data_IF_192449742829
#
_entry.id   IF_192449742829
#
_cell.length_a   1.000
_cell.length_b   1.000
_cell.length_c   1.000
_cell.angle_alpha   90.00
_cell.angle_beta   90.00
_cell.angle_gamma   90.00
#
_symmetry.space_group_name_H-M   'P 1'
#
loop_
_entity.id
_entity.type
_entity.pdbx_description
1 polymer ?
#
# COMPACT_ATOMS: atom_id res chain seq x y z
N UNK A 1 24.69 -8.76 -2.87
CA UNK A 1 25.43 -8.67 -1.80
C UNK A 1 24.93 -7.71 -1.14
N UNK A 2 23.53 -7.14 -1.17
CA UNK A 2 22.90 -5.87 -0.59
C UNK A 2 22.14 -5.88 0.40
N UNK A 3 21.12 -7.44 0.12
CA UNK A 3 20.08 -8.02 0.91
C UNK A 3 20.41 -8.30 2.31
N UNK A 4 21.23 -9.16 2.86
CA UNK A 4 21.66 -9.93 3.89
C UNK A 4 22.76 -8.81 4.84
N UNK A 5 23.41 -7.80 4.23
CA UNK A 5 24.18 -6.89 4.77
C UNK A 5 22.96 -5.69 5.46
N UNK A 6 21.69 -5.49 4.66
CA UNK A 6 21.14 -4.37 5.32
C UNK A 6 20.10 -5.18 6.46
N UNK A 7 19.67 -6.34 6.43
CA UNK A 7 19.07 -7.08 7.52
C UNK A 7 19.78 -7.20 8.39
N UNK A 8 21.52 -7.66 8.39
CA UNK A 8 22.38 -7.31 9.84
C UNK A 8 22.44 -6.36 10.24
N UNK A 9 22.24 -5.02 9.47
CA UNK A 9 22.41 -3.89 10.21
C UNK A 9 20.71 -3.52 10.82
N UNK A 10 19.96 -4.05 10.14
CA UNK A 10 18.56 -3.91 11.20
C UNK A 10 18.52 -4.62 12.18
N UNK A 11 19.18 -5.63 12.51
CA UNK A 11 19.16 -6.08 13.39
C UNK A 11 20.08 -6.17 14.25
N UNK A 12 21.33 -5.18 14.17
CA UNK A 12 22.10 -4.89 15.37
C UNK A 12 21.41 -3.18 15.76
N UNK A 13 20.66 -2.77 15.06
CA UNK A 13 20.03 -1.34 15.60
C UNK A 13 19.11 -1.79 16.23
N UNK A 14 18.42 -3.19 15.86
CA UNK A 14 17.00 -3.32 16.97
C UNK A 14 17.71 -3.68 18.47
N UNK A 15 18.63 -4.56 18.52
CA UNK A 15 19.60 -4.91 19.55
C UNK A 15 19.82 -3.97 20.57
N UNK A 16 20.65 -2.68 19.81
CA UNK A 16 20.86 -1.52 20.57
C UNK A 16 19.78 -0.61 20.97
N UNK A 17 18.32 -0.92 20.27
CA UNK A 17 17.35 -0.18 20.97
C UNK A 17 16.73 -0.83 22.42
N UNK A 18 16.47 -2.44 21.96
CA UNK A 18 16.65 -3.22 23.24
C UNK A 18 17.59 -2.90 24.60
N UNK A 19 19.16 -2.54 24.32
CA UNK A 19 19.16 -2.35 25.39
C UNK A 19 19.61 -0.68 25.44
N UNK A 20 18.39 0.23 25.41
CA UNK A 20 18.32 1.25 25.55
C UNK A 20 18.51 2.48 24.86
N UNK A 21 19.44 2.26 24.29
CA UNK A 21 20.01 3.08 23.22
C UNK A 21 19.00 3.87 22.48
N UNK A 22 18.71 5.34 23.18
CA UNK A 22 17.99 6.80 22.17
C UNK A 22 18.21 6.66 21.22
N UNK A 23 19.63 7.10 20.53
CA UNK A 23 20.02 7.23 19.58
C UNK A 23 19.69 6.67 18.21
N UNK A 24 19.90 5.37 18.84
CA UNK A 24 19.45 4.20 17.57
C UNK A 24 17.79 4.07 18.03
N UNK A 25 17.07 4.55 18.68
CA UNK A 25 15.52 4.25 18.76
C UNK A 25 14.94 5.68 17.57
N UNK A 26 16.05 6.82 18.27
CA UNK A 26 15.64 8.22 17.24
C UNK A 26 15.79 7.77 15.65
N UNK A 27 16.74 7.35 15.56
CA UNK A 27 17.55 6.39 13.77
C UNK A 27 15.99 6.12 13.56
N UNK A 28 15.78 5.36 14.22
CA UNK A 28 14.79 4.63 13.63
C UNK A 28 13.42 5.34 13.42
N UNK A 29 12.94 6.03 14.39
CA UNK A 29 11.84 6.73 14.42
C UNK A 29 11.85 7.66 12.92
N UNK A 30 13.21 8.77 12.77
CA UNK A 30 13.21 9.15 11.46
C UNK A 30 13.31 8.45 10.20
N UNK A 31 13.37 7.24 10.40
CA UNK A 31 13.44 6.18 9.67
C UNK A 31 12.09 5.85 8.77
N UNK A 32 11.52 5.52 9.88
CA UNK A 32 10.37 5.06 9.61
C UNK A 32 8.73 5.50 9.74
N UNK A 33 8.86 6.67 10.45
CA UNK A 33 7.85 7.47 10.71
C UNK A 33 7.39 7.81 9.37
N UNK A 34 7.47 8.75 8.78
CA UNK A 34 6.69 8.92 7.13
C UNK A 34 6.61 7.98 6.85
N UNK A 35 7.17 6.54 6.18
CA UNK A 35 6.67 5.48 5.37
C UNK A 35 5.28 4.84 6.16
N UNK A 36 5.70 4.84 7.81
CA UNK A 36 4.27 4.23 8.17
C UNK A 36 3.28 4.89 8.24
N UNK A 37 3.55 6.06 8.69
CA UNK A 37 1.90 7.27 8.43
C UNK A 37 1.81 7.37 7.22
N UNK A 38 2.22 7.36 6.07
CA UNK A 38 1.64 7.19 4.61
C UNK A 38 0.27 5.79 4.29
N UNK A 39 1.70 4.50 5.36
CA UNK A 39 0.54 3.42 5.01
C UNK A 39 -0.18 3.25 6.24
N UNK A 40 -0.79 4.03 7.82
CA UNK A 40 -1.48 4.00 7.97
C UNK A 40 -2.74 5.11 7.40
N UNK A 41 -2.51 6.19 6.96
CA UNK A 41 -3.01 7.27 5.91
C UNK A 41 -4.01 6.63 5.23
N UNK A 42 -3.17 5.50 4.37
CA UNK A 42 -3.69 4.97 2.78
C UNK A 42 -5.26 4.40 3.57
N UNK A 43 -4.86 3.49 4.48
CA UNK A 43 -5.91 2.41 5.09
C UNK A 43 -6.99 3.09 6.22
N UNK A 44 -6.76 4.10 6.76
CA UNK A 44 -7.46 4.55 7.46
C UNK A 44 -8.37 5.72 7.02
N UNK A 45 -7.71 6.91 6.08
CA UNK A 45 -8.02 7.79 5.29
C UNK A 45 -8.16 9.11 6.09
N UNK A 46 -7.94 8.92 7.36
CA UNK A 46 -7.70 10.36 8.78
C UNK A 46 -6.42 10.64 8.97
N UNK A 47 -5.80 11.70 8.69
CA UNK A 47 -4.81 12.15 9.14
C UNK A 47 -4.54 12.54 10.62
N UNK A 48 -5.20 12.42 10.96
CA UNK A 48 -5.16 13.08 13.00
C UNK A 48 -5.19 11.38 13.48
N UNK A 49 -6.07 10.35 13.05
CA UNK A 49 -5.87 9.00 13.41
C UNK A 49 -4.82 8.32 13.05
N UNK A 50 -4.34 8.51 11.64
CA UNK A 50 -2.66 8.15 10.74
C UNK A 50 -1.63 8.68 12.08
N UNK A 51 -1.41 9.37 12.50
CA UNK A 51 -0.45 10.01 13.44
C UNK A 51 -0.67 9.61 14.55
N UNK A 52 -1.57 9.58 15.17
CA UNK A 52 -2.00 8.54 17.03
C UNK A 52 -1.52 7.28 16.67
N UNK A 53 -1.48 6.77 15.62
CA UNK A 53 -1.63 5.19 15.39
C UNK A 53 0.17 5.34 15.46
N UNK A 54 0.84 6.04 14.85
CA UNK A 54 2.08 5.44 14.78
C UNK A 54 3.01 6.39 16.14
N UNK A 55 2.32 7.82 16.77
CA UNK A 55 2.96 8.02 17.98
C UNK A 55 2.47 6.65 18.77
N UNK A 56 1.69 6.25 19.26
CA UNK A 56 1.12 4.76 19.39
C UNK A 56 2.38 3.56 19.30
N UNK A 57 2.35 3.31 18.52
CA UNK A 57 3.29 2.50 17.23
C UNK A 57 4.48 2.93 18.27
N UNK A 58 5.14 3.77 18.64
CA UNK A 58 6.64 3.85 18.56
C UNK A 58 6.56 3.73 19.87
N UNK A 59 5.67 4.45 21.04
CA UNK A 59 5.27 4.24 22.11
C UNK A 59 5.50 3.09 22.88
N UNK A 60 4.59 1.62 22.06
CA UNK A 60 4.82 0.21 22.43
C UNK A 60 5.81 -0.20 21.95
N UNK A 61 6.60 0.48 20.95
CA UNK A 61 7.73 0.05 20.60
C UNK A 61 8.77 0.10 21.47
N UNK A 62 8.71 1.33 22.17
CA UNK A 62 10.11 1.43 23.42
C UNK A 62 9.58 0.54 24.57
N UNK A 63 8.08 0.94 24.79
CA UNK A 63 7.95 0.17 26.63
C UNK A 63 7.91 -1.24 26.25
N UNK A 64 8.19 -1.95 24.86
CA UNK A 64 7.90 -3.43 24.90
C UNK A 64 9.27 -3.81 24.46
N UNK A 65 9.93 -2.83 24.15
CA UNK A 65 11.56 -3.44 23.69
C UNK A 65 12.07 -4.62 23.86
N UNK A 66 12.02 -4.95 25.29
CA UNK A 66 12.87 -6.47 25.44
C UNK A 66 12.20 -7.86 25.44
N UNK A 67 11.03 -7.58 25.01
CA UNK A 67 9.79 -8.71 25.00
C UNK A 67 9.63 -8.62 23.24
N UNK A 68 10.35 -7.95 22.55
CA UNK A 68 10.20 -7.96 21.26
C UNK A 68 11.10 -8.88 20.59
N UNK A 69 10.78 -9.95 19.97
CA UNK A 69 11.53 -10.88 19.42
C UNK A 69 11.30 -11.07 17.28
N UNK A 70 12.55 -10.19 17.02
CA UNK A 70 12.35 -10.00 15.36
C UNK A 70 12.71 -11.33 14.99
N UNK A 71 12.42 -12.39 14.52
CA UNK A 71 12.51 -13.51 13.77
C UNK A 71 12.55 -13.25 12.30
N UNK A 72 12.15 -12.70 11.78
CA UNK A 72 12.23 -12.14 10.15
C UNK A 72 12.93 -10.74 9.84
N UNK A 73 12.54 -9.40 9.74
CA UNK A 73 12.90 -8.13 9.37
C UNK A 73 12.76 -7.04 10.75
N UNK A 74 13.02 -6.46 10.65
CA UNK A 74 12.33 -5.02 11.69
C UNK A 74 11.26 -4.29 10.95
N UNK A 75 11.53 -3.98 9.51
CA UNK A 75 10.49 -2.93 8.58
C UNK A 75 9.12 -4.47 8.76
N UNK A 76 9.58 -5.92 8.25
CA UNK A 76 8.25 -6.37 8.44
C UNK A 76 7.13 -6.45 9.75
N UNK A 77 8.23 -6.39 10.89
CA UNK A 77 7.31 -6.10 12.44
C UNK A 77 6.80 -4.97 12.30
N UNK A 78 7.75 -3.83 11.85
CA UNK A 78 6.89 -2.51 11.91
C UNK A 78 5.60 -2.07 11.39
N UNK A 79 5.76 -2.31 10.39
CA UNK A 79 4.14 -2.78 9.22
C UNK A 79 3.27 -3.55 9.21
N UNK A 80 3.43 -4.60 10.32
CA UNK A 80 2.19 -5.56 10.55
C UNK A 80 1.45 -4.77 12.17
N UNK A 81 2.93 -4.35 12.85
CA UNK A 81 2.60 -3.58 13.78
C UNK A 81 1.23 -2.13 13.83
N UNK A 82 1.91 -1.53 12.78
CA UNK A 82 0.92 -0.22 12.07
C UNK A 82 -0.04 -0.72 11.70
N UNK A 83 -0.75 -1.74 11.00
CA UNK A 83 -1.56 -2.57 10.31
C UNK A 83 -2.48 -2.54 11.49
N UNK A 84 -2.03 -3.71 12.16
CA UNK A 84 -3.11 -3.99 13.18
C UNK A 84 -3.20 -3.06 14.30
N UNK A 85 -2.59 -1.99 14.63
CA UNK A 85 -3.03 -0.63 15.88
C UNK A 85 -4.47 -0.13 14.83
N UNK A 86 -3.99 -0.03 13.34
CA UNK A 86 -5.79 0.71 12.42
C UNK A 86 -6.42 -0.08 12.72
N UNK A 87 -6.46 -1.12 12.28
CA UNK A 87 -7.38 -2.40 12.78
C UNK A 87 -8.08 -2.09 14.10
N UNK A 88 -7.38 -2.11 15.06
CA UNK A 88 -7.70 -1.69 16.45
C UNK A 88 -8.70 -0.74 17.08
N UNK A 89 -8.30 0.44 16.56
CA UNK A 89 -8.85 1.39 16.05
C UNK A 89 -10.05 1.47 15.43
N UNK A 90 -10.29 0.99 13.47
CA UNK A 90 -11.04 1.06 13.05
C UNK A 90 -12.17 -0.20 13.82
N UNK A 91 -11.51 -1.06 14.59
CA UNK A 91 -12.88 -1.69 15.74
C UNK A 91 -13.35 -0.76 16.27
N UNK A 92 -12.46 -0.22 17.27
CA UNK A 92 -12.93 0.69 18.25
C UNK A 92 -14.05 1.81 17.50
N UNK A 93 -14.19 2.47 16.35
CA UNK A 93 -14.60 3.15 15.86
C UNK A 93 -16.15 2.68 15.67
N UNK A 94 -16.10 1.42 14.78
CA UNK A 94 -17.10 1.04 14.31
C UNK A 94 -18.15 0.70 15.70
N UNK A 95 -17.70 -0.40 16.53
CA UNK A 95 -18.22 -0.62 17.77
C UNK A 95 -18.77 0.70 18.48
N UNK A 96 -18.15 2.04 18.55
CA UNK A 96 -18.61 2.96 18.78
C UNK A 96 -19.96 3.74 17.86
N UNK A 97 -19.76 3.75 16.70
CA UNK A 97 -20.86 3.80 15.70
C UNK A 97 -22.26 3.15 15.80
N UNK A 98 -21.86 2.27 15.71
CA UNK A 98 -22.97 1.18 16.25
C UNK A 98 -23.81 1.03 17.50
N UNK A 99 -23.30 1.28 18.61
CA UNK A 99 -23.61 1.66 19.90
C UNK A 99 -24.17 3.51 19.73
N UNK A 100 -23.62 3.83 18.92
CA UNK A 100 -24.16 5.77 18.45
C UNK A 100 -25.31 5.25 18.08
N UNK A 101 -25.29 4.54 16.58
CA UNK A 101 -26.71 3.92 15.94
C UNK A 101 -28.07 3.46 16.37
N UNK A 102 -27.42 2.44 17.43
CA UNK A 102 -28.50 2.12 18.34
C UNK A 102 -29.20 3.33 19.53
N UNK A 103 -28.21 4.23 19.62
CA UNK A 103 -28.82 5.57 20.40
C UNK A 103 -29.47 6.67 19.29
N UNK A 104 -29.18 6.69 18.34
CA UNK A 104 -29.70 7.32 17.05
C UNK A 104 -30.56 7.05 16.25
N UNK A 105 -31.61 5.60 16.67
CA UNK A 105 -32.78 5.46 15.97
C UNK A 105 -33.96 6.05 16.57
N UNK A 106 -33.82 6.98 17.41
CA UNK A 106 -34.15 8.17 17.57
C UNK A 106 -33.88 9.29 16.13
N UNK A 107 -33.23 10.00 15.13
CA UNK A 107 -33.50 10.63 14.15
C UNK A 107 -32.79 10.68 13.13
N UNK A 108 -33.03 11.04 11.79
CA UNK A 108 -32.93 10.40 10.17
C UNK A 108 -31.70 11.47 10.03
N UNK A 109 -31.10 10.26 9.13
CA UNK A 109 -30.23 11.03 7.55
C UNK A 109 -29.41 12.34 7.74
N UNK A 110 -28.48 12.09 6.72
CA UNK A 110 -27.89 12.78 6.20
C UNK A 110 -26.46 12.23 5.18
N UNK A 111 -26.27 12.37 3.78
CA UNK A 111 -25.87 11.88 3.16
C UNK A 111 -24.79 12.75 2.60
N UNK A 112 -23.28 12.62 2.17
CA UNK A 112 -21.77 12.97 1.84
C UNK A 112 -21.37 11.60 0.95
N UNK A 113 -21.32 12.31 -0.04
CA UNK A 113 -20.10 12.35 -1.12
C UNK A 113 -19.64 11.90 -2.57
N UNK A 114 -20.83 12.65 -2.93
CA UNK A 114 -20.65 12.55 -4.57
C UNK A 114 -19.60 13.54 -5.36
N UNK A 115 -18.82 14.10 -4.96
CA UNK A 115 -17.61 14.92 -5.26
C UNK A 115 -16.07 14.44 -5.69
N UNK A 116 -15.68 13.93 -4.91
CA UNK A 116 -14.08 13.08 -5.00
C UNK A 116 -14.01 11.83 -5.99
N UNK A 117 -15.34 11.26 -6.17
CA UNK A 117 -14.89 9.81 -6.86
C UNK A 117 -14.66 9.65 -8.45
N UNK A 118 -13.99 11.09 -9.09
CA UNK A 118 -14.17 11.05 -10.36
C UNK A 118 -13.19 10.44 -11.40
N UNK A 119 -11.47 10.86 -10.46
CA UNK A 119 -10.13 10.88 -11.25
C UNK A 119 -9.07 9.60 -9.99
N UNK A 120 -9.69 9.00 -9.26
CA UNK A 120 -9.34 8.19 -8.66
C UNK A 120 -9.61 6.61 -9.17
N UNK A 121 -10.60 6.35 -9.89
CA UNK A 121 -11.89 5.32 -10.60
C UNK A 121 -10.69 3.82 -11.07
N UNK A 122 -10.19 4.87 -12.26
CA UNK A 122 -9.52 3.56 -12.66
C UNK A 122 -8.32 2.24 -12.16
N UNK A 123 -7.77 2.88 -11.30
CA UNK A 123 -6.23 1.71 -10.43
C UNK A 123 -7.79 1.13 -9.79
N UNK A 124 -8.54 1.90 -9.18
CA UNK A 124 -8.96 0.91 -7.86
C UNK A 124 -10.44 0.22 -8.53
N UNK A 125 -10.43 0.49 -9.61
CA UNK A 125 -11.65 -0.56 -10.51
C UNK A 125 -11.14 -1.64 -11.51
N UNK A 126 -9.25 -1.60 -11.46
CA UNK A 126 -8.55 -2.79 -11.82
C UNK A 126 -8.51 -3.53 -10.59
N UNK A 127 -8.08 -3.37 -9.68
CA UNK A 127 -7.81 -3.58 -8.02
C UNK A 127 -9.32 -4.43 -8.09
N UNK A 128 -10.49 -3.80 -7.35
CA UNK A 128 -11.47 -4.59 -7.47
C UNK A 128 -12.08 -5.43 -8.69
N UNK A 129 -11.89 -5.39 -9.87
CA UNK A 129 -11.72 -6.42 -11.07
C UNK A 129 -11.10 -7.52 -10.58
N UNK A 130 -9.44 -7.39 -10.22
CA UNK A 130 -8.61 -8.17 -9.75
C UNK A 130 -9.53 -9.05 -8.41
N UNK A 131 -9.74 -8.41 -7.52
CA UNK A 131 -10.72 -9.05 -6.20
C UNK A 131 -11.84 -10.33 -6.38
N UNK A 132 -12.55 -9.16 -7.48
CA UNK A 132 -13.69 -10.34 -8.23
C UNK A 132 -13.47 -11.58 -8.79
N UNK A 133 -11.87 -11.51 -9.56
CA UNK A 133 -11.56 -12.43 -10.47
C UNK A 133 -11.19 -13.80 -8.87
N UNK A 134 -10.79 -13.29 -7.92
CA UNK A 134 -9.89 -14.13 -7.31
C UNK A 134 -10.92 -15.53 -7.03
N UNK A 135 -10.49 -16.54 -6.90
CA UNK A 135 -11.40 -17.62 -5.87
C UNK A 135 -11.85 -17.18 -5.23
N UNK A 136 -13.02 -17.94 -4.65
CA UNK A 136 -14.42 -17.56 -3.91
C UNK A 136 -13.66 -17.54 -2.44
N UNK A 137 -13.15 -18.56 -2.19
CA UNK A 137 -12.35 -18.48 -0.75
C UNK A 137 -10.93 -17.59 0.02
N UNK A 138 -10.65 -17.29 -1.80
CA UNK A 138 -9.53 -15.97 -1.52
C UNK A 138 -10.04 -14.78 -1.52
N UNK A 139 -11.38 -14.46 -2.32
CA UNK A 139 -11.85 -13.17 -2.09
C UNK A 139 -13.13 -13.04 -0.82
N UNK A 140 -13.22 -14.07 -0.17
CA UNK A 140 -14.16 -14.08 0.95
C UNK A 140 -12.80 -13.47 2.32
N UNK A 141 -11.98 -13.99 1.88
CA UNK A 141 -10.67 -13.81 2.86
C UNK A 141 -10.44 -12.69 2.66
N UNK A 142 -9.71 -12.08 1.79
CA UNK A 142 -9.33 -10.92 1.41
C UNK A 142 -10.62 -10.00 1.60
N UNK A 143 -11.75 -10.43 1.51
CA UNK A 143 -12.58 -8.91 2.12
C UNK A 143 -12.76 -8.94 3.57
N UNK A 144 -12.89 -9.75 4.37
CA UNK A 144 -13.03 -10.10 5.81
C UNK A 144 -11.79 -9.05 5.65
N UNK A 145 -10.68 -9.40 5.63
CA UNK A 145 -9.19 -8.55 5.99
C UNK A 145 -9.07 -7.40 5.77
N UNK A 146 -9.71 -7.05 4.67
CA UNK A 146 -9.51 -5.31 3.72
C UNK A 146 -10.51 -4.76 3.81
N UNK A 147 -11.79 -5.15 3.71
CA UNK A 147 -12.84 -4.66 4.13
C UNK A 147 -13.83 -4.18 5.13
N UNK A 148 -13.33 -5.57 6.02
CA UNK A 148 -13.94 -5.42 7.42
C UNK A 148 -13.06 -5.22 8.69
N UNK A 149 -11.76 -5.24 7.42
CA UNK A 149 -10.48 -5.22 9.17
C UNK A 149 -10.78 -6.44 10.30
N UNK A 150 -10.72 -7.62 9.75
CA UNK A 150 -10.52 -8.88 10.57
C UNK A 150 -9.11 -8.92 10.52
N UNK A 151 -8.79 -9.87 12.19
CA UNK A 151 -7.48 -10.25 11.97
C UNK A 151 -7.73 -11.84 11.24
N UNK A 152 -6.34 -12.21 10.83
CA UNK A 152 -6.28 -13.39 10.72
C UNK A 152 -6.93 -14.56 11.78
N UNK A 153 -7.06 -14.11 12.89
CA UNK A 153 -7.46 -14.99 14.24
C UNK A 153 -9.00 -15.03 13.85
N UNK A 154 -9.72 -14.17 13.62
CA UNK A 154 -11.21 -13.81 13.28
C UNK A 154 -11.57 -14.09 12.53
N UNK A 155 -10.94 -14.02 11.79
CA UNK A 155 -11.41 -14.72 10.03
C UNK A 155 -11.36 -16.39 10.07
N UNK A 156 -10.30 -16.92 10.82
CA UNK A 156 -9.98 -18.06 11.12
C UNK A 156 -11.33 -18.64 12.05
N UNK A 157 -11.63 -18.04 13.04
CA UNK A 157 -12.86 -18.84 13.90
C UNK A 157 -14.42 -18.20 13.27
N UNK A 158 -13.79 -17.34 11.95
CA UNK A 158 -15.28 -17.12 11.38
C UNK A 158 -15.46 -18.33 10.24
N UNK A 159 -15.15 -18.51 9.91
CA UNK A 159 -15.28 -19.84 8.82
C UNK A 159 -14.43 -21.10 9.06
N UNK A 160 -14.26 -21.57 10.45
CA UNK A 160 -14.18 -22.47 11.14
C UNK A 160 -12.69 -23.52 10.22
N UNK A 161 -11.42 -22.47 10.27
CA UNK A 161 -10.26 -22.60 9.23
C UNK A 161 -8.99 -22.12 10.37
N UNK A 162 -8.41 -22.78 9.66
CA UNK A 162 -6.71 -22.73 10.76
C UNK A 162 -6.32 -20.98 10.42
N UNK A 163 -5.89 -20.31 10.91
CA UNK A 163 -5.10 -19.24 11.02
C UNK A 163 -3.81 -19.26 9.90
N UNK A 164 -3.09 -20.39 9.81
CA UNK A 164 -1.86 -20.62 8.64
C UNK A 164 -3.24 -20.28 7.45
N UNK A 165 -3.95 -21.27 7.39
CA UNK A 165 -4.96 -21.22 6.00
C UNK A 165 -5.46 -19.63 5.27
N UNK A 166 -5.87 -19.08 6.42
CA UNK A 166 -6.13 -17.91 6.12
C UNK A 166 -4.70 -16.64 5.91
N UNK A 167 -3.54 -17.19 6.53
CA UNK A 167 -2.30 -16.35 5.77
C UNK A 167 -2.00 -16.59 4.37
N UNK A 168 -2.27 -17.95 4.26
CA UNK A 168 -2.09 -18.47 3.43
C UNK A 168 -2.94 -18.09 1.80
N UNK A 169 -4.05 -17.79 2.50
CA UNK A 169 -5.03 -17.39 1.53
C UNK A 169 -4.48 -15.83 1.20
N UNK A 170 -4.84 -14.85 2.39
CA UNK A 170 -3.75 -13.69 1.89
C UNK A 170 -2.85 -13.51 1.20
N UNK A 171 -1.99 -14.28 1.46
CA UNK A 171 -0.69 -14.07 0.29
C UNK A 171 -1.27 -14.50 -0.92
N UNK A 172 -1.95 -15.59 -1.33
CA UNK A 172 -1.83 -15.85 -2.85
C UNK A 172 -2.99 -14.90 -3.08
N UNK A 173 -3.63 -14.40 -2.62
CA UNK A 173 -4.75 -13.54 -3.32
C UNK A 173 -3.89 -11.87 -3.43
N UNK A 174 -3.08 -11.45 -2.33
CA UNK A 174 -1.97 -10.29 -3.05
C UNK A 174 -0.54 -10.58 -3.83
N UNK A 175 -0.49 -11.99 -4.49
CA UNK A 175 0.24 -12.34 -5.85
C UNK A 175 -0.47 -12.27 -6.63
N UNK A 176 -1.51 -12.69 -6.80
CA UNK A 176 -2.42 -12.64 -7.91
C UNK A 176 -2.64 -11.00 -8.52
N UNK A 177 -3.33 -10.02 -6.67
CA UNK A 177 -3.10 -8.57 -7.50
C UNK A 177 -2.10 -7.96 -7.65
N UNK A 178 -0.65 -8.29 -7.39
CA UNK A 178 0.19 -7.95 -8.00
C UNK A 178 0.94 -8.03 -9.21
N UNK A 179 0.48 -9.43 -9.56
CA UNK A 179 0.83 -10.08 -10.83
C UNK A 179 -0.04 -9.27 -11.91
N UNK A 180 -1.22 -8.97 -11.62
CA UNK A 180 -2.11 -8.12 -12.76
C UNK A 180 -1.64 -6.73 -12.35
N UNK A 181 -0.93 -5.95 -11.58
CA UNK A 181 -0.74 -4.58 -11.63
C UNK A 181 0.76 -4.55 -12.25
N UNK A 182 1.53 -5.92 -12.25
CA UNK A 182 2.72 -5.59 -12.58
C UNK A 182 3.01 -5.98 -14.32
N UNK A 183 1.71 -6.55 -14.92
CA UNK A 183 1.58 -6.77 -15.93
C UNK A 183 0.99 -5.20 -16.69
N UNK A 184 -0.15 -4.48 -16.21
CA UNK A 184 -0.26 -3.67 -16.47
C UNK A 184 0.80 -2.33 -16.75
N UNK A 185 1.32 -2.41 -15.80
CA UNK A 185 2.98 -1.62 -15.62
C UNK A 185 3.62 -2.00 -16.68
N UNK A 186 4.00 -3.13 -17.54
CA UNK A 186 4.78 -3.63 -18.48
C UNK A 186 3.79 -2.89 -19.77
N UNK A 187 2.69 -3.20 -19.88
CA UNK A 187 1.64 -2.64 -20.85
C UNK A 187 2.47 -1.21 -21.33
N UNK A 188 2.03 -0.94 -19.92
CA UNK A 188 2.25 1.12 -19.99
C UNK A 188 3.51 1.58 -20.53
N UNK A 189 4.53 0.47 -20.24
CA UNK A 189 5.82 1.05 -20.64
C UNK A 189 6.01 0.54 -22.37
N UNK A 190 5.82 -0.09 -22.46
CA UNK A 190 5.46 -0.95 -24.13
C UNK A 190 4.85 0.23 -24.67
N UNK A 191 3.58 1.16 -24.24
CA UNK A 191 2.74 1.70 -24.89
C UNK A 191 3.91 3.22 -24.96
N UNK A 192 3.84 3.54 -23.55
CA UNK A 192 5.26 4.20 -23.76
C UNK A 192 6.70 4.49 -24.82
N UNK A 193 6.97 3.26 -25.02
CA UNK A 193 8.21 3.29 -26.02
C UNK A 193 7.58 3.35 -27.43
N UNK A 194 6.15 2.90 -27.97
CA UNK A 194 5.72 2.52 -29.22
C UNK A 194 5.52 3.99 -29.66
N UNK A 195 4.86 5.27 -28.41
CA UNK A 195 4.45 6.19 -28.70
C UNK A 195 6.20 7.10 -28.84
N UNK A 196 7.16 6.96 -27.86
CA UNK A 196 8.63 7.40 -28.11
C UNK A 196 9.07 6.92 -29.08
N UNK A 197 8.63 6.03 -30.03
CA UNK A 197 9.38 5.21 -31.11
C UNK A 197 8.83 6.00 -32.51
N UNK A 198 7.35 5.99 -32.29
CA UNK A 198 6.30 6.79 -33.14
C UNK A 198 6.91 8.18 -33.54
N UNK A 199 6.75 9.43 -32.46
CA UNK A 199 7.57 10.39 -32.18
C UNK A 199 8.99 10.67 -32.98
N UNK A 200 9.75 9.69 -32.37
CA UNK A 200 11.05 10.11 -33.09
C UNK A 200 10.91 9.70 -34.37
N UNK A 201 10.25 8.98 -35.19
CA UNK A 201 10.43 8.46 -37.03
C UNK A 201 9.52 9.45 -37.25
N UNK A 202 8.85 10.16 -36.93
CA UNK A 202 8.27 11.33 -37.07
C UNK A 202 8.81 12.55 -37.39
N UNK A 203 9.69 12.54 -36.16
CA UNK A 203 10.61 13.91 -35.83
C UNK A 203 11.41 13.77 -37.32
N UNK A 204 12.18 12.38 -37.43
CA UNK A 204 13.28 12.16 -38.28
C UNK A 204 12.66 12.18 -40.06
N UNK A 205 11.67 12.35 -39.89
CA UNK A 205 11.07 12.12 -41.27
C UNK A 205 10.73 13.67 -41.54
N UNK A 206 10.24 14.41 -40.40
CA UNK A 206 9.87 16.24 -40.81
C UNK A 206 11.74 16.47 -41.00
N UNK A 207 12.70 16.36 -40.57
CA UNK A 207 14.18 16.68 -41.14
C UNK A 207 14.58 16.74 -41.95
N UNK A 208 14.47 15.78 -43.02
CA UNK A 208 14.78 14.95 -43.91
C UNK A 208 13.89 15.40 -45.63
N UNK A 209 12.45 16.01 -45.03
CA UNK A 209 12.28 16.77 -45.76
C UNK A 209 12.53 18.24 -46.22
N UNK A 210 12.89 18.71 -44.82
CA UNK A 210 13.35 20.20 -44.95
C UNK A 210 14.88 20.05 -45.65
N UNK A 211 15.78 19.31 -45.39
CA UNK A 211 17.14 18.89 -45.70
C UNK A 211 16.67 19.33 -47.55
N UNK A 212 15.92 18.16 -47.86
CA UNK A 212 15.63 18.20 -49.61
C UNK A 212 15.25 18.95 -50.52
N UNK A 213 14.40 19.86 -49.35
CA UNK A 213 13.54 21.05 -50.18
C UNK A 213 14.68 21.96 -50.46
N UNK A 214 15.41 22.04 -49.26
CA UNK A 214 16.31 23.38 -49.23
C UNK A 214 17.49 23.08 -50.31
N UNK A 215 17.93 22.19 -50.70
CA UNK A 215 19.02 21.44 -52.03
C UNK A 215 18.15 21.13 -53.40
N UNK A 216 17.60 21.27 -53.21
CA UNK A 216 16.32 21.76 -54.44
C UNK A 216 15.91 23.02 -55.18
N UNK A 217 16.19 23.71 -53.93
CA UNK A 217 15.89 25.58 -54.09
C UNK A 217 17.08 26.12 -54.55
N UNK A 218 18.23 25.22 -53.61
CA UNK A 218 19.56 26.15 -53.97
C UNK A 218 20.43 25.83 -55.48
N UNK A 219 19.73 24.27 -55.96
CA UNK A 219 20.05 24.10 -57.31
C UNK A 219 19.16 24.21 -58.45
N UNK A 220 18.35 25.09 -57.97
CA UNK A 220 17.30 25.62 -59.24
C UNK A 220 17.61 27.11 -58.98
N UNK A 221 18.35 28.11 -58.28
CA UNK A 221 18.80 29.55 -58.01
C UNK A 221 20.58 29.37 -58.90
N UNK A 222 21.13 28.46 -59.54
CA UNK A 222 22.26 28.24 -60.26
C UNK A 222 21.94 28.06 -61.58
#
# INVERSE_FOLDING_TARGET
MSASFQEANQLLLFERIKNGDERSFKLLYDLYWEPLYIHALIMIEDEDLAKDIIQELFIQLWDKKEKIDIRQSLKSYLYTATRNLVISKMRQINRRSRLEEELERGYTDFDLNTLKQIEEKDLIRVIDTCIDNLPQKMKEVFVLSRKEHRTTKEIAELLGTAETTVKKQLSNSLKVIRIALEKLLLFSLLITFFIFFYNRILLTRSDKRLTLNSQHELAQKK
#
